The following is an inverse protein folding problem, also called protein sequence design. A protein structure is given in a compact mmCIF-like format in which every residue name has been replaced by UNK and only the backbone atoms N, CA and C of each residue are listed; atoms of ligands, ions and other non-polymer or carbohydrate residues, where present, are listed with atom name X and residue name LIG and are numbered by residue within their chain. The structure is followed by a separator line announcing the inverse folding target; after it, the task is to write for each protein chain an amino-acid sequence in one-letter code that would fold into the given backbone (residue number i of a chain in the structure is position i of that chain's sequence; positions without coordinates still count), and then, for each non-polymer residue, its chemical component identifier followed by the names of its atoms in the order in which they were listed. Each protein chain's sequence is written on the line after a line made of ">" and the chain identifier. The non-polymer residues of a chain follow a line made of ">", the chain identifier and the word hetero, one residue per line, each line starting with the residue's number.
data_IF_360257533350
#
_entry.id   IF_360257533350
#
_cell.length_a   1.000
_cell.length_b   1.000
_cell.length_c   1.000
_cell.angle_alpha   90.00
_cell.angle_beta   90.00
_cell.angle_gamma   90.00
#
_symmetry.space_group_name_H-M   'P 1'
#
loop_
_entity.id
_entity.type
_entity.pdbx_description
1 polymer ?
#
# COMPACT_ATOMS: atom_id res chain seq x y z
N UNK A 1 -3.62 20.44 -0.46
CA UNK A 1 -4.63 19.92 0.55
C UNK A 1 -5.01 20.54 1.81
N UNK A 2 -6.66 21.04 1.82
CA UNK A 2 -6.61 21.89 3.26
C UNK A 2 -7.05 20.61 4.40
N UNK A 3 -6.17 21.25 5.14
CA UNK A 3 -6.56 20.67 6.69
C UNK A 3 -7.99 20.84 7.40
N UNK A 4 -8.32 19.93 7.94
CA UNK A 4 -9.76 20.10 8.67
C UNK A 4 -9.23 21.25 9.95
N UNK A 5 -11.16 22.23 9.75
CA UNK A 5 -10.41 23.39 10.55
C UNK A 5 -10.24 22.91 11.92
N UNK A 6 -10.55 21.85 12.76
CA UNK A 6 -10.39 21.35 13.61
C UNK A 6 -10.85 19.60 14.20
N UNK A 7 -9.99 19.55 14.95
CA UNK A 7 -10.13 17.88 15.03
C UNK A 7 -11.38 17.47 15.53
N UNK A 8 -11.85 15.90 14.98
CA UNK A 8 -12.95 15.91 14.89
C UNK A 8 -13.16 15.11 16.45
N UNK A 9 -13.92 14.99 17.03
CA UNK A 9 -14.12 13.70 18.48
C UNK A 9 -14.56 12.48 17.97
N UNK A 10 -13.71 11.27 18.63
CA UNK A 10 -14.24 10.36 17.77
C UNK A 10 -15.44 9.36 18.40
N UNK A 11 -15.50 8.50 17.69
CA UNK A 11 -17.01 8.06 18.55
C UNK A 11 -16.52 6.84 19.75
N UNK A 12 -15.38 6.71 19.46
CA UNK A 12 -15.39 5.82 21.11
C UNK A 12 -13.60 6.38 21.77
N UNK A 13 -13.86 7.73 22.42
CA UNK A 13 -13.04 8.30 22.72
C UNK A 13 -11.83 7.49 23.76
N UNK A 14 -12.85 6.49 24.77
CA UNK A 14 -12.10 5.54 25.34
C UNK A 14 -10.58 4.71 24.45
N UNK A 15 -11.17 4.30 23.20
CA UNK A 15 -10.11 3.51 22.55
C UNK A 15 -9.64 4.51 21.55
N UNK A 16 -8.95 5.13 21.22
CA UNK A 16 -8.36 6.51 20.71
C UNK A 16 -6.89 5.66 20.25
N UNK A 17 -6.59 5.43 18.88
CA UNK A 17 -5.41 4.49 18.67
C UNK A 17 -4.29 5.87 18.76
N UNK A 18 -3.04 5.42 19.50
CA UNK A 18 -2.03 6.26 19.06
C UNK A 18 -0.53 5.30 18.15
N UNK A 19 0.13 6.01 18.04
CA UNK A 19 1.17 5.55 17.06
C UNK A 19 2.04 4.62 17.57
N UNK A 20 1.90 3.66 17.35
CA UNK A 20 2.84 2.70 18.44
C UNK A 20 4.34 2.75 17.60
N UNK A 21 5.22 1.92 18.09
CA UNK A 21 6.93 1.69 18.29
C UNK A 21 6.75 1.00 16.69
N UNK A 22 5.93 0.11 16.18
CA UNK A 22 5.92 -0.53 14.92
C UNK A 22 4.72 0.07 14.06
N UNK A 23 4.98 0.72 12.93
CA UNK A 23 4.11 1.26 12.03
C UNK A 23 4.22 1.43 10.50
N UNK A 24 3.22 1.21 9.46
CA UNK A 24 3.50 1.93 8.38
C UNK A 24 3.40 2.88 7.96
N UNK A 25 3.20 3.26 6.73
CA UNK A 25 2.78 5.05 6.38
C UNK A 25 2.14 4.34 4.85
N UNK A 26 1.43 5.43 4.85
CA UNK A 26 0.45 5.08 3.40
C UNK A 26 0.65 6.88 2.74
N UNK A 27 0.97 7.33 1.72
CA UNK A 27 0.45 8.43 1.49
C UNK A 27 -0.82 8.97 1.01
N UNK A 28 -1.41 9.60 1.52
CA UNK A 28 -2.89 10.21 1.36
C UNK A 28 -3.53 10.35 -0.06
N UNK A 29 -2.53 10.24 -1.13
CA UNK A 29 -2.78 10.35 -2.19
C UNK A 29 -2.83 9.23 -3.02
N UNK A 30 -2.76 8.43 -2.56
CA UNK A 30 -3.56 6.81 -3.05
C UNK A 30 -4.91 6.76 -3.05
N UNK A 31 -5.54 7.37 -2.37
CA UNK A 31 -6.74 7.55 -2.21
C UNK A 31 -7.32 7.74 -3.55
N UNK A 32 -6.75 8.85 -4.66
CA UNK A 32 -7.58 8.87 -5.60
C UNK A 32 -7.08 7.72 -6.98
N UNK A 33 -6.11 6.65 -6.31
CA UNK A 33 -5.87 5.52 -7.17
C UNK A 33 -6.14 4.19 -7.01
N UNK A 34 -7.65 3.88 -6.15
CA UNK A 34 -8.20 2.95 -5.42
C UNK A 34 -9.11 2.46 -6.78
N UNK A 35 -9.47 2.92 -7.38
CA UNK A 35 -10.66 3.09 -8.38
C UNK A 35 -9.61 2.32 -9.72
N UNK A 36 -8.43 2.37 -9.93
CA UNK A 36 -8.03 2.01 -11.36
C UNK A 36 -7.30 0.94 -10.98
N UNK A 37 -6.91 0.61 -9.71
CA UNK A 37 -5.94 -0.28 -9.10
C UNK A 37 -6.82 -1.93 -8.85
N UNK A 38 -8.30 -1.84 -8.19
CA UNK A 38 -8.90 -2.41 -7.84
C UNK A 38 -8.54 -3.19 -6.34
N UNK A 39 -9.26 -4.44 -6.23
CA UNK A 39 -9.71 -4.76 -4.94
C UNK A 39 -7.92 -5.93 -5.09
N UNK A 40 -7.74 -6.77 -5.78
CA UNK A 40 -6.42 -7.66 -5.58
C UNK A 40 -5.04 -6.51 -5.71
N UNK A 41 -4.93 -5.82 -6.10
CA UNK A 41 -3.98 -4.64 -6.65
C UNK A 41 -3.82 -3.93 -5.11
N UNK A 42 -5.24 -3.54 -4.54
CA UNK A 42 -5.36 -2.32 -3.50
C UNK A 42 -4.57 -3.38 -2.34
N UNK A 43 -4.82 -4.43 -2.14
CA UNK A 43 -4.63 -5.74 -1.04
C UNK A 43 -3.34 -5.88 -1.16
N UNK A 44 -2.70 -5.85 -2.61
CA UNK A 44 -1.01 -5.98 -2.47
C UNK A 44 -0.49 -4.77 -2.01
N UNK A 45 -0.76 -3.66 -2.37
CA UNK A 45 -0.18 -2.99 -2.23
C UNK A 45 -0.08 -2.54 -0.50
N UNK A 46 -1.07 -2.42 -0.02
CA UNK A 46 -1.40 -2.84 1.66
C UNK A 46 -0.19 -3.77 2.25
N UNK A 47 -0.35 -5.17 1.50
CA UNK A 47 0.61 -5.57 2.28
C UNK A 47 2.17 -5.49 2.06
N UNK A 48 2.80 -4.68 0.79
CA UNK A 48 3.66 -4.61 0.45
C UNK A 48 4.06 -3.33 1.94
N UNK A 49 3.11 -2.06 2.05
CA UNK A 49 3.37 -1.12 2.41
C UNK A 49 4.14 -1.91 4.25
N UNK A 50 2.75 -3.02 4.88
CA UNK A 50 3.40 -3.65 6.01
C UNK A 50 4.64 -4.56 5.90
N UNK A 51 5.32 -4.94 4.92
CA UNK A 51 6.51 -5.97 4.74
C UNK A 51 7.71 -5.17 4.49
N UNK A 52 7.34 -3.58 3.82
CA UNK A 52 8.47 -3.25 3.50
C UNK A 52 9.51 -2.73 4.75
N UNK A 53 10.91 -3.00 4.34
CA UNK A 53 11.63 -2.21 4.94
C UNK A 53 11.84 -0.47 4.95
N UNK A 54 12.81 0.11 5.32
CA UNK A 54 12.69 1.70 5.47
C UNK A 54 13.27 1.92 4.06
N UNK A 55 13.46 1.44 3.48
CA UNK A 55 13.67 2.13 1.95
C UNK A 55 12.53 1.72 1.06
N UNK A 56 11.49 0.92 1.43
CA UNK A 56 10.05 0.34 0.51
C UNK A 56 10.46 -0.77 0.12
N UNK A 57 11.43 -1.76 0.47
CA UNK A 57 11.73 -3.16 -0.50
C UNK A 57 11.36 -3.95 0.43
N UNK A 58 11.04 -5.88 -0.26
CA UNK A 58 10.58 -6.75 0.36
C UNK A 58 10.84 -7.31 -1.01
N UNK A 59 11.17 -8.68 -0.01
CA UNK A 59 11.26 -9.89 -0.82
C UNK A 59 10.12 -11.52 -0.99
N UNK A 60 9.79 -11.16 -1.48
CA UNK A 60 8.53 -12.44 -1.79
C UNK A 60 8.14 -13.29 -3.05
N UNK A 61 7.79 -14.57 -2.92
CA UNK A 61 7.19 -15.34 -3.92
C UNK A 61 6.08 -15.02 -3.92
N UNK A 62 5.50 -15.49 -5.35
CA UNK A 62 3.84 -15.07 -5.44
C UNK A 62 3.20 -16.63 -4.37
N UNK A 63 3.64 -17.19 -4.32
CA UNK A 63 2.26 -17.90 -3.74
C UNK A 63 2.71 -18.20 -2.13
N UNK A 64 3.82 -17.41 -1.47
CA UNK A 64 3.70 -16.82 -0.37
C UNK A 64 2.60 -15.69 0.10
N UNK A 65 2.42 -14.73 -1.00
CA UNK A 65 1.86 -13.29 -1.20
C UNK A 65 0.39 -14.01 -1.21
N UNK A 66 0.51 -15.15 -1.91
CA UNK A 66 -1.62 -15.82 -2.56
C UNK A 66 -2.07 -15.86 -0.82
N UNK A 67 -1.11 -16.68 -0.48
CA UNK A 67 -1.48 -17.48 0.52
C UNK A 67 -2.03 -16.44 1.73
N UNK A 68 -1.24 -15.47 1.66
CA UNK A 68 -1.12 -14.33 2.53
C UNK A 68 -2.40 -13.32 2.37
N UNK A 69 -2.56 -13.04 1.50
CA UNK A 69 -4.17 -12.47 0.96
C UNK A 69 -5.10 -13.36 0.59
N UNK A 70 -5.22 -14.81 0.35
CA UNK A 70 -5.87 -15.34 -0.15
C UNK A 70 -6.15 -14.96 -1.18
N UNK A 71 -5.54 -14.66 -1.99
CA UNK A 71 -5.92 -14.80 -3.42
C UNK A 71 -4.94 -16.28 -4.60
N UNK A 72 -5.17 -16.52 -5.76
CA UNK A 72 -4.65 -17.06 -6.48
C UNK A 72 -3.30 -16.83 -7.07
N UNK A 73 -2.22 -17.40 -7.19
CA UNK A 73 -1.04 -16.59 -7.93
C UNK A 73 -0.93 -16.02 -8.87
N UNK A 74 -2.15 -16.23 -9.65
CA UNK A 74 -2.44 -15.65 -11.03
C UNK A 74 -2.70 -14.13 -10.76
N UNK A 75 -3.64 -14.08 -9.34
CA UNK A 75 -4.52 -12.95 -8.94
C UNK A 75 -3.30 -12.05 -8.48
N UNK A 76 -1.94 -12.51 -8.34
CA UNK A 76 -1.07 -11.58 -7.35
C UNK A 76 -0.28 -11.06 -8.55
N UNK A 77 0.46 -12.16 -9.47
CA UNK A 77 0.41 -11.48 -10.76
C UNK A 77 0.33 -10.35 -11.75
N UNK A 78 -1.34 -10.52 -11.60
CA UNK A 78 -2.18 -9.31 -12.60
C UNK A 78 -2.13 -7.76 -11.67
N UNK A 79 -2.06 -8.32 -10.20
CA UNK A 79 -2.16 -7.40 -9.10
C UNK A 79 -0.74 -6.86 -9.29
N UNK A 80 0.32 -7.12 -9.39
CA UNK A 80 1.63 -7.10 -9.57
C UNK A 80 1.68 -5.87 -10.63
N UNK A 81 1.19 -6.49 -11.89
CA UNK A 81 0.82 -6.33 -12.94
C UNK A 81 0.77 -5.27 -12.81
N UNK A 82 -0.59 -4.29 -12.54
CA UNK A 82 -1.28 -3.28 -12.35
C UNK A 82 -0.60 -2.26 -11.16
N UNK A 83 -0.09 -2.98 -10.74
CA UNK A 83 0.74 -1.63 -9.79
C UNK A 83 2.01 -1.05 -10.63
N UNK A 84 2.76 -1.66 -11.51
CA UNK A 84 3.84 -1.37 -11.85
C UNK A 84 3.34 -0.59 -13.03
N UNK A 85 2.56 -1.35 -13.76
CA UNK A 85 1.75 0.11 -14.91
C UNK A 85 1.28 1.21 -13.98
N UNK A 86 0.97 1.45 -12.96
CA UNK A 86 0.64 2.96 -12.15
C UNK A 86 1.47 3.16 -11.66
N UNK A 87 2.86 2.96 -11.76
CA UNK A 87 3.92 3.45 -11.16
C UNK A 87 4.04 3.64 -9.83
N UNK A 88 3.55 2.56 -8.90
CA UNK A 88 3.60 2.60 -7.58
C UNK A 88 4.19 1.64 -7.07
N UNK A 89 4.90 0.73 -8.16
CA UNK A 89 5.66 -0.29 -7.62
C UNK A 89 6.64 -0.91 -8.45
N UNK A 90 8.27 -0.78 -8.12
CA UNK A 90 9.08 -1.85 -8.79
C UNK A 90 9.15 -3.17 -8.92
N UNK A 91 9.65 -3.56 -9.22
CA UNK A 91 9.73 -5.31 -9.26
C UNK A 91 10.91 -5.87 -10.00
N UNK A 92 11.63 -6.90 -9.32
CA UNK A 92 12.86 -7.80 -10.27
C UNK A 92 12.20 -8.69 -9.25
N UNK A 93 12.08 -9.85 -9.59
CA UNK A 93 11.78 -11.28 -8.86
C UNK A 93 13.19 -11.49 -7.81
N UNK A 94 13.46 -11.91 -6.56
CA UNK A 94 11.55 -11.62 -6.03
C UNK A 94 11.46 -10.40 -5.01
N UNK A 95 12.56 -9.49 -5.65
CA UNK A 95 12.41 -7.74 -5.01
C UNK A 95 11.55 -7.37 -5.14
N UNK A 96 10.58 -6.74 -4.71
CA UNK A 96 9.35 -5.82 -4.73
C UNK A 96 10.21 -4.10 -4.05
N UNK A 97 9.87 -2.91 -4.65
CA UNK A 97 10.14 -2.13 -4.25
C UNK A 97 9.07 -1.11 -4.53
N UNK A 98 8.33 0.10 -3.16
CA UNK A 98 7.53 0.52 -2.70
C UNK A 98 7.98 1.86 -3.93
N UNK A 99 7.44 2.45 -4.51
CA UNK A 99 7.50 3.68 -5.04
C UNK A 99 7.27 5.12 -4.24
N UNK A 100 7.66 6.18 -4.42
CA UNK A 100 7.01 7.60 -4.24
C UNK A 100 5.74 7.58 -4.92
N UNK A 101 4.99 8.32 -5.31
CA UNK A 101 4.10 9.34 -5.46
C UNK A 101 5.23 10.33 -6.00
N UNK A 102 5.01 10.62 -7.56
CA UNK A 102 5.51 12.01 -7.87
C UNK A 102 4.53 13.12 -7.72
N UNK A 103 5.42 14.17 -7.21
CA UNK A 103 4.64 15.80 -7.15
C UNK A 103 3.95 16.03 -8.34
N UNK A 104 2.92 16.49 -8.38
CA UNK A 104 3.00 17.15 -9.67
C UNK A 104 3.30 17.91 -9.83
N UNK A 105 3.62 18.34 -11.70
CA UNK A 105 4.72 19.15 -12.28
C UNK A 105 3.91 20.57 -12.38
N UNK A 106 4.81 21.88 -12.06
CA UNK A 106 4.56 22.93 -11.67
C UNK A 106 3.83 23.66 -13.36
#
# INVERSE_FOLDING_TARGET
>A
MRQPPKAVDPVDPTRVRTLPAHFAWLDHRLRDRLRALGLEAIALLFFLHLAADKTGCSFWADATIARKLDLREGDVIAARDRLIAQGLVAYRYPLYQLLPLEDPQP
#
